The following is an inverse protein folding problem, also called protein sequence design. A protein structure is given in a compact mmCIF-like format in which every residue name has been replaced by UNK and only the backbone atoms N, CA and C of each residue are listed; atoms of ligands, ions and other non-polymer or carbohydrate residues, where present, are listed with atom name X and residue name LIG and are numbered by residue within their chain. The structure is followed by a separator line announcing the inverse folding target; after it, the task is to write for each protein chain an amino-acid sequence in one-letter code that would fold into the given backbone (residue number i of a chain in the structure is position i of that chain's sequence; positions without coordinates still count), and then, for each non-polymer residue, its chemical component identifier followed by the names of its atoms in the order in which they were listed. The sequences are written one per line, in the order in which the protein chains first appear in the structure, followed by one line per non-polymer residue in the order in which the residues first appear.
data_IF_284357507818
#
_entry.id   IF_284357507818
#
_cell.length_a   1.000
_cell.length_b   1.000
_cell.length_c   1.000
_cell.angle_alpha   90.00
_cell.angle_beta   90.00
_cell.angle_gamma   90.00
#
_symmetry.space_group_name_H-M   'P 1'
#
loop_
_entity.id
_entity.type
_entity.pdbx_description
1 polymer ?
#
# COMPACT_ATOMS: atom_id res chain seq x y z
N UNK A 1 -9.62 -4.59 24.59
CA UNK A 1 -9.08 -4.06 23.13
C UNK A 1 -9.72 -3.50 22.22
N UNK A 2 -9.17 -1.77 22.36
CA UNK A 2 -10.32 -1.23 20.98
C UNK A 2 -10.23 -1.80 19.73
N UNK A 3 -10.91 -1.19 18.73
CA UNK A 3 -10.38 -0.91 17.23
C UNK A 3 -9.58 -0.51 16.72
N UNK A 4 -8.48 -1.27 15.97
CA UNK A 4 -7.33 -0.74 15.42
C UNK A 4 -7.51 0.53 14.34
N UNK A 5 -7.64 1.93 14.71
CA UNK A 5 -8.50 2.60 13.85
C UNK A 5 -6.91 3.33 12.62
N UNK A 6 -6.05 2.70 12.48
CA UNK A 6 -5.09 2.86 11.68
C UNK A 6 -4.75 1.93 10.23
N UNK A 7 -5.07 0.51 10.87
CA UNK A 7 -4.97 -0.68 9.60
C UNK A 7 -3.46 -0.62 9.53
N UNK A 8 -2.99 -0.41 9.66
CA UNK A 8 -1.38 -0.78 9.47
C UNK A 8 -0.34 -0.58 10.71
N UNK A 9 0.46 -1.48 10.96
CA UNK A 9 1.50 -1.57 11.91
C UNK A 9 1.91 -0.25 12.62
N UNK A 10 2.28 -0.69 13.93
CA UNK A 10 3.18 0.97 14.24
C UNK A 10 4.21 1.12 13.40
N UNK A 11 4.90 2.54 13.99
CA UNK A 11 6.03 3.30 13.65
C UNK A 11 7.07 2.61 14.40
N UNK A 12 8.08 2.23 14.17
CA UNK A 12 9.52 1.38 14.40
C UNK A 12 10.57 2.58 14.22
N UNK A 13 11.32 2.80 15.34
CA UNK A 13 12.12 4.25 15.25
C UNK A 13 13.52 3.29 16.04
N UNK A 14 14.25 4.32 15.29
CA UNK A 14 15.71 4.55 16.09
C UNK A 14 16.23 5.97 16.56
N UNK A 15 16.18 5.64 17.82
CA UNK A 15 16.89 6.83 18.66
C UNK A 15 17.88 7.33 18.84
N UNK A 16 18.62 8.18 18.19
CA UNK A 16 20.16 8.49 18.93
C UNK A 16 20.38 9.46 19.33
N UNK A 17 21.57 10.41 19.42
CA UNK A 17 21.92 11.43 19.89
C UNK A 17 22.00 12.39 18.93
N UNK A 18 21.75 12.48 18.22
CA UNK A 18 21.76 13.12 16.71
C UNK A 18 20.19 13.57 15.75
N UNK A 19 19.52 12.46 16.01
CA UNK A 19 17.89 12.66 15.85
C UNK A 19 17.04 11.21 16.35
N UNK A 20 16.09 10.78 15.28
CA UNK A 20 15.73 9.66 14.66
C UNK A 20 15.44 8.89 13.31
N UNK A 21 15.88 7.80 13.15
CA UNK A 21 15.58 6.93 12.21
C UNK A 21 14.65 6.45 11.93
N UNK A 22 13.72 6.32 11.39
CA UNK A 22 12.49 5.02 11.12
C UNK A 22 12.70 4.19 10.48
N UNK A 23 12.67 3.23 11.00
CA UNK A 23 12.99 1.76 10.29
C UNK A 23 11.79 1.25 10.06
N UNK A 24 10.84 1.44 10.11
CA UNK A 24 9.34 0.73 9.93
C UNK A 24 8.20 2.13 9.97
N UNK A 25 7.94 3.02 8.44
CA UNK A 25 7.00 3.55 8.51
C UNK A 25 5.56 2.91 8.83
N UNK A 26 4.31 3.55 9.94
CA UNK A 26 3.40 3.20 10.62
C UNK A 26 2.49 4.48 10.61
N UNK A 27 1.50 4.62 11.56
CA UNK A 27 0.30 5.69 11.82
C UNK A 27 1.15 6.70 12.37
N UNK A 28 2.44 6.77 12.81
CA UNK A 28 2.97 8.01 13.66
C UNK A 28 4.07 8.40 11.96
N UNK A 29 3.79 9.72 11.30
CA UNK A 29 4.52 9.73 10.34
C UNK A 29 5.61 10.22 10.62
N UNK A 30 6.58 10.87 9.68
CA UNK A 30 7.73 11.60 9.63
C UNK A 30 7.42 12.74 10.79
N UNK A 31 6.40 13.61 9.59
CA UNK A 31 5.94 14.79 10.01
C UNK A 31 5.54 14.98 11.57
N UNK A 32 4.88 14.21 11.73
CA UNK A 32 4.74 14.01 13.56
C UNK A 32 5.91 14.03 14.37
N UNK A 33 6.71 13.32 14.20
CA UNK A 33 8.01 13.20 14.76
C UNK A 33 8.80 14.66 14.98
N UNK A 34 8.67 14.97 13.33
CA UNK A 34 9.59 16.56 13.34
C UNK A 34 8.90 17.63 13.74
N UNK A 35 7.73 17.14 14.50
CA UNK A 35 7.15 18.20 15.82
C UNK A 35 7.99 18.22 17.00
N UNK A 36 8.57 17.47 17.37
CA UNK A 36 9.05 16.93 18.62
C UNK A 36 10.90 16.36 18.49
N UNK A 37 10.98 15.97 17.53
CA UNK A 37 12.52 15.66 17.00
C UNK A 37 12.98 16.64 15.89
N UNK A 38 14.41 17.46 16.06
CA UNK A 38 14.78 18.29 14.96
C UNK A 38 14.97 17.47 13.79
N UNK A 39 15.67 16.30 13.89
CA UNK A 39 16.29 15.15 12.64
C UNK A 39 15.45 14.04 12.59
N UNK A 40 15.10 14.15 11.79
CA UNK A 40 13.77 12.78 11.34
C UNK A 40 14.55 11.91 10.07
N UNK A 41 14.92 10.66 10.09
CA UNK A 41 15.02 10.52 8.50
C UNK A 41 14.72 9.31 8.75
N UNK A 42 14.31 8.80 7.07
CA UNK A 42 14.11 7.16 7.20
C UNK A 42 15.27 6.38 6.77
N UNK A 43 15.34 4.98 7.72
CA UNK A 43 16.31 4.13 6.86
C UNK A 43 16.48 4.13 5.95
N UNK A 44 17.29 3.88 5.24
CA UNK A 44 18.01 3.67 3.32
C UNK A 44 17.39 2.55 2.99
N UNK A 45 17.67 1.55 3.94
CA UNK A 45 17.12 0.40 3.94
C UNK A 45 15.90 0.11 3.46
N UNK A 46 14.84 1.34 3.43
CA UNK A 46 13.30 0.90 3.35
C UNK A 46 13.34 0.62 2.18
N UNK A 47 13.91 1.43 1.14
CA UNK A 47 14.00 1.41 -0.45
C UNK A 47 14.75 0.39 -1.38
N UNK A 48 15.61 -0.40 -0.17
CA UNK A 48 16.71 -1.26 -1.03
C UNK A 48 16.12 -2.68 -0.66
N UNK A 49 16.14 -3.35 -2.00
CA UNK A 49 15.65 -4.79 -1.94
C UNK A 49 16.55 -5.44 -1.61
N UNK A 50 17.71 -5.19 -1.25
CA UNK A 50 18.97 -6.22 -1.29
C UNK A 50 19.72 -6.53 0.28
N UNK A 51 18.95 -5.71 1.34
CA UNK A 51 20.04 -5.68 2.38
C UNK A 51 18.94 -6.00 3.96
N UNK A 52 18.94 -6.60 4.78
CA UNK A 52 18.28 -7.37 5.94
C UNK A 52 17.67 -5.97 6.69
N UNK A 53 16.20 -5.95 6.35
CA UNK A 53 15.65 -4.64 7.40
C UNK A 53 16.10 -5.08 8.65
N UNK A 54 15.69 -3.91 9.72
CA UNK A 54 16.41 -3.81 10.98
C UNK A 54 15.08 -3.71 11.92
N UNK A 55 14.24 -3.36 11.13
CA UNK A 55 12.66 -3.53 11.88
C UNK A 55 11.76 -4.93 11.80
N UNK A 56 11.11 -5.82 12.58
CA UNK A 56 10.20 -6.92 12.35
C UNK A 56 9.44 -6.71 11.49
N UNK A 57 8.86 -7.81 10.69
CA UNK A 57 8.18 -7.67 9.89
C UNK A 57 8.45 -7.04 8.15
N UNK A 58 9.68 -6.68 8.50
CA UNK A 58 10.41 -5.94 6.50
C UNK A 58 10.96 -6.75 5.95
N UNK A 59 10.86 -8.00 6.44
CA UNK A 59 12.36 -9.19 5.60
C UNK A 59 11.20 -9.96 5.32
N UNK A 60 9.97 -10.70 5.04
CA UNK A 60 9.00 -11.33 4.60
C UNK A 60 8.22 -11.06 3.59
N UNK A 61 7.49 -11.41 3.02
CA UNK A 61 6.35 -11.96 1.89
C UNK A 61 5.22 -11.86 3.10
N UNK A 62 5.40 -11.22 4.00
CA UNK A 62 4.28 -11.19 4.81
C UNK A 62 2.93 -10.24 4.34
N UNK A 63 1.72 -10.79 4.33
CA UNK A 63 0.44 -10.03 3.92
C UNK A 63 0.31 -10.23 2.35
N UNK A 64 1.50 -10.85 1.30
CA UNK A 64 1.41 -10.97 -0.33
C UNK A 64 0.37 -11.72 -0.28
N UNK A 65 -0.96 -11.28 -1.11
CA UNK A 65 -1.95 -12.16 -1.56
C UNK A 65 -1.28 -13.28 -2.66
N UNK A 66 -2.40 -14.81 -2.57
CA UNK A 66 -1.79 -15.49 -3.18
C UNK A 66 -1.71 -15.61 -4.77
N UNK A 67 -2.70 -14.92 -5.20
CA UNK A 67 -2.65 -13.48 -6.53
C UNK A 67 -1.24 -13.13 -6.78
N UNK A 68 -1.14 -13.02 -8.27
CA UNK A 68 0.12 -11.56 -8.53
C UNK A 68 -0.91 -10.66 -8.52
N UNK A 69 0.14 -9.54 -7.73
CA UNK A 69 -0.85 -8.12 -7.56
C UNK A 69 0.31 -7.21 -8.33
N UNK A 70 -0.05 -6.20 -8.95
CA UNK A 70 0.49 -4.92 -9.35
C UNK A 70 -0.54 -3.51 -8.85
N UNK A 71 0.18 -2.80 -8.48
CA UNK A 71 -0.22 -1.31 -8.27
C UNK A 71 -0.01 -0.25 -9.24
N UNK A 72 -0.74 0.53 -9.13
CA UNK A 72 -0.74 1.92 -10.17
C UNK A 72 -1.25 3.05 -9.29
N UNK A 73 -0.16 4.21 -9.42
CA UNK A 73 -0.33 5.41 -8.71
C UNK A 73 -0.43 6.50 -9.77
N UNK A 74 -1.54 7.22 -9.72
CA UNK A 74 -2.02 8.22 -10.73
C UNK A 74 -3.30 8.91 -10.59
N UNK A 75 -3.71 10.00 -11.24
CA UNK A 75 -5.07 10.25 -10.83
C UNK A 75 -6.06 9.13 -11.52
N UNK A 76 -7.41 9.32 -10.66
CA UNK A 76 -8.70 7.78 -10.73
C UNK A 76 -8.70 7.96 -12.76
N UNK A 77 -8.62 8.62 -13.68
CA UNK A 77 -9.10 8.43 -14.99
C UNK A 77 -7.66 7.68 -15.25
N UNK A 78 -6.46 7.93 -15.28
CA UNK A 78 -5.20 7.46 -15.47
C UNK A 78 -5.28 5.64 -15.45
N UNK A 79 -5.46 5.77 -13.91
CA UNK A 79 -5.63 4.41 -13.48
C UNK A 79 -6.92 3.78 -13.86
N UNK A 80 -7.95 4.09 -14.19
CA UNK A 80 -9.21 3.43 -14.84
C UNK A 80 -8.49 2.76 -15.94
N UNK A 81 -7.96 3.52 -16.65
CA UNK A 81 -7.48 3.46 -18.54
C UNK A 81 -6.15 2.39 -18.43
N UNK A 82 -5.43 2.48 -17.06
CA UNK A 82 -4.43 1.24 -17.05
C UNK A 82 -5.15 -0.12 -17.07
N UNK A 83 -5.80 -0.10 -15.60
CA UNK A 83 -6.82 -1.15 -15.57
C UNK A 83 -7.30 -1.61 -16.93
N UNK A 84 -8.19 -0.83 -17.87
CA UNK A 84 -8.67 -1.41 -18.62
C UNK A 84 -7.54 -1.74 -19.47
N UNK A 85 -6.82 -1.86 -19.46
CA UNK A 85 -5.48 -2.15 -20.80
C UNK A 85 -5.12 -3.54 -20.24
N UNK A 86 -4.92 -3.70 -19.22
CA UNK A 86 -4.22 -5.21 -18.49
C UNK A 86 -5.75 -6.20 -18.21
N UNK A 87 -7.26 -5.32 -18.33
CA UNK A 87 -8.08 -6.69 -18.20
C UNK A 87 -8.18 -7.37 -19.40
N UNK A 88 -8.04 -6.11 -20.56
CA UNK A 88 -7.98 -6.58 -22.19
C UNK A 88 -6.61 -7.52 -22.16
N UNK A 89 -5.97 -7.52 -22.23
CA UNK A 89 -4.78 -8.03 -22.15
C UNK A 89 -4.46 -9.57 -21.25
N UNK A 90 -5.57 -9.51 -20.40
CA UNK A 90 -5.92 -11.25 -19.13
C UNK A 90 -6.92 -11.78 -19.64
N UNK A 91 -7.94 -10.84 -20.69
CA UNK A 91 -8.90 -11.89 -21.51
C UNK A 91 -10.21 -12.63 -20.77
N UNK A 92 -9.96 -13.78 -20.11
CA UNK A 92 -10.93 -14.45 -19.77
C UNK A 92 -10.80 -14.68 -17.82
N UNK A 93 -9.39 -14.03 -17.31
CA UNK A 93 -8.98 -14.63 -16.53
C UNK A 93 -9.36 -13.48 -15.38
N UNK A 94 -10.11 -13.85 -14.22
CA UNK A 94 -10.75 -12.92 -13.29
C UNK A 94 -9.51 -12.15 -12.55
N UNK A 95 -9.75 -11.05 -12.46
CA UNK A 95 -8.99 -9.78 -11.35
C UNK A 95 -10.19 -9.15 -10.27
N UNK A 96 -9.32 -8.85 -9.52
CA UNK A 96 -9.63 -8.19 -8.21
C UNK A 96 -9.14 -6.93 -7.98
N UNK A 97 -9.77 -6.28 -7.87
CA UNK A 97 -9.56 -4.56 -7.69
C UNK A 97 -9.72 -3.61 -6.89
N UNK A 98 -8.68 -3.32 -5.85
CA UNK A 98 -8.83 -2.24 -4.55
C UNK A 98 -8.25 -0.75 -5.36
N UNK A 99 -9.44 -0.24 -5.18
CA UNK A 99 -9.54 0.88 -6.03
C UNK A 99 -10.20 2.02 -5.13
N UNK A 100 -10.38 3.65 -5.28
CA UNK A 100 -11.46 4.57 -5.16
C UNK A 100 -12.47 4.50 -5.77
N UNK A 101 -13.34 5.00 -4.69
CA UNK A 101 -14.64 5.15 -5.33
C UNK A 101 -15.03 6.11 -6.85
N UNK A 102 -13.06 7.03 -7.09
CA UNK A 102 -13.91 7.71 -8.49
C UNK A 102 -13.40 6.59 -10.00
N UNK A 103 -12.40 5.88 -9.10
CA UNK A 103 -11.86 5.10 -10.32
C UNK A 103 -12.44 3.48 -10.24
N UNK A 104 -13.49 3.02 -9.08
CA UNK A 104 -14.39 2.45 -9.28
C UNK A 104 -15.58 2.72 -10.69
N UNK A 105 -15.88 4.22 -10.18
CA UNK A 105 -17.08 4.52 -11.30
C UNK A 105 -16.97 4.85 -12.80
N UNK A 106 -15.60 4.27 -13.13
CA UNK A 106 -14.95 4.50 -14.57
C UNK A 106 -14.52 2.87 -15.02
N UNK A 107 -14.70 2.29 -14.06
CA UNK A 107 -14.50 0.60 -14.13
C UNK A 107 -15.88 -0.14 -14.50
N UNK A 108 -16.04 -1.39 -14.85
CA UNK A 108 -17.34 -1.84 -15.31
C UNK A 108 -17.80 -3.64 -14.66
N UNK A 109 -16.48 -4.09 -14.50
CA UNK A 109 -16.43 -5.17 -14.76
C UNK A 109 -15.52 -5.85 -13.46
N UNK A 110 -15.90 -6.74 -12.65
CA UNK A 110 -15.02 -7.31 -11.54
C UNK A 110 -15.26 -8.02 -10.59
N UNK A 111 -14.32 -8.16 -9.68
CA UNK A 111 -14.09 -8.35 -8.10
C UNK A 111 -13.52 -7.02 -7.21
N UNK A 112 -14.43 -6.32 -6.57
CA UNK A 112 -14.27 -4.66 -6.66
C UNK A 112 -13.82 -4.43 -4.41
N UNK A 113 -13.14 -4.15 -4.16
CA UNK A 113 -13.39 -3.28 -2.59
C UNK A 113 -13.12 -1.57 -3.25
N UNK A 114 -13.71 -1.19 -2.34
CA UNK A 114 -13.46 0.28 -3.01
C UNK A 114 -12.98 1.05 -1.42
N UNK A 115 -12.10 1.59 -1.24
CA UNK A 115 -11.69 1.96 0.20
C UNK A 115 -12.12 3.37 0.44
N UNK A 116 -12.10 4.01 -0.32
CA UNK A 116 -13.09 5.29 0.00
C UNK A 116 -12.75 6.30 -0.96
N UNK A 117 -12.29 7.53 -0.98
CA UNK A 117 -12.29 8.45 -1.82
C UNK A 117 -10.54 8.34 -2.75
N UNK A 118 -9.99 8.80 -3.44
CA UNK A 118 -9.21 8.76 -4.26
C UNK A 118 -8.06 9.86 -3.19
N UNK A 119 -7.12 9.23 -2.69
CA UNK A 119 -5.71 10.03 -1.91
C UNK A 119 -6.29 9.74 -0.41
N UNK A 120 -7.44 9.30 -0.46
CA UNK A 120 -7.20 8.67 1.41
C UNK A 120 -6.61 7.43 1.58
N UNK A 121 -5.38 8.13 1.91
CA UNK A 121 -4.47 7.06 2.66
C UNK A 121 -4.92 6.68 3.72
N UNK A 122 -5.91 7.48 4.97
CA UNK A 122 -6.33 6.47 5.97
C UNK A 122 -7.33 5.36 5.39
N UNK A 123 -8.28 5.70 4.55
CA UNK A 123 -9.30 4.89 4.38
C UNK A 123 -8.42 3.52 3.44
N UNK A 124 -7.63 3.68 2.73
CA UNK A 124 -6.56 2.98 2.39
C UNK A 124 -5.97 1.85 3.62
N UNK A 125 -5.48 2.39 4.12
CA UNK A 125 -4.71 1.85 5.13
C UNK A 125 -5.36 0.92 6.28
N UNK A 126 -6.62 1.56 6.34
CA UNK A 126 -7.65 0.85 7.45
C UNK A 126 -7.98 -0.58 6.50
N UNK A 127 -8.17 -0.46 5.39
CA UNK A 127 -8.69 -1.76 4.88
C UNK A 127 -7.88 -2.79 4.07
N UNK A 128 -6.50 -2.16 3.56
CA UNK A 128 -5.71 -3.24 2.89
C UNK A 128 -5.62 -4.54 3.36
N UNK A 129 -5.02 -4.63 4.34
CA UNK A 129 -4.91 -6.15 4.58
C UNK A 129 -6.18 -6.97 4.58
N UNK A 130 -7.38 -6.29 5.21
CA UNK A 130 -8.74 -6.86 5.03
C UNK A 130 -9.00 -7.28 3.43
N UNK A 131 -8.52 -6.40 3.06
CA UNK A 131 -8.93 -6.52 1.33
C UNK A 131 -8.13 -7.62 0.91
N UNK A 132 -6.96 -7.88 1.39
CA UNK A 132 -6.22 -8.86 0.58
C UNK A 132 -6.20 -9.85 0.63
N UNK A 133 -6.43 -10.56 2.08
CA UNK A 133 -7.12 -11.38 3.28
C UNK A 133 -8.69 -11.73 2.11
N UNK A 134 -9.74 -11.16 1.46
CA UNK A 134 -10.79 -11.26 1.49
C UNK A 134 -10.44 -11.94 -0.10
N UNK A 135 -9.02 -11.11 -1.17
CA UNK A 135 -9.29 -11.97 -1.94
C UNK A 135 -8.09 -13.01 -2.00
N UNK A 136 -7.68 -13.72 -0.98
CA UNK A 136 -6.89 -14.44 -1.09
C UNK A 136 -8.22 -15.86 -0.98
N UNK A 137 -9.94 -15.42 -0.31
CA UNK A 137 -10.73 -16.55 -0.43
C UNK A 137 -11.62 -16.32 -1.38
N UNK A 138 -11.46 -15.47 -2.46
CA UNK A 138 -11.72 -15.27 -3.96
C UNK A 138 -11.00 -16.09 -4.95
N UNK A 139 -11.99 -16.24 -5.85
CA UNK A 139 -11.06 -17.82 -6.68
C UNK A 139 -10.33 -16.72 -7.80
N UNK A 140 -9.79 -15.72 -8.10
CA UNK A 140 -9.03 -14.95 -8.64
C UNK A 140 -7.56 -14.96 -9.15
N UNK A 141 -7.01 -14.55 -10.62
CA UNK A 141 -6.00 -14.80 -11.35
C UNK A 141 -4.98 -13.48 -10.79
N UNK A 142 -5.93 -12.38 -10.69
CA UNK A 142 -4.44 -11.59 -10.68
C UNK A 142 -5.38 -10.34 -9.86
N UNK A 143 -4.50 -9.29 -9.26
CA UNK A 143 -4.81 -8.11 -8.12
C UNK A 143 -4.62 -7.13 -8.90
N UNK A 144 -5.45 -5.94 -8.93
CA UNK A 144 -4.80 -4.59 -9.27
C UNK A 144 -5.61 -3.69 -7.83
N UNK A 145 -4.27 -2.85 -7.85
CA UNK A 145 -4.38 -1.78 -6.69
C UNK A 145 -4.12 -0.43 -7.12
N UNK A 146 -5.24 0.52 -6.68
CA UNK A 146 -4.86 2.29 -6.89
C UNK A 146 -4.10 2.43 -5.80
N UNK A 147 -2.86 2.73 -5.92
CA UNK A 147 -2.00 3.17 -4.68
C UNK A 147 -2.06 4.92 -4.20
N UNK A 148 -1.84 5.31 -3.41
CA UNK A 148 -1.85 6.66 -3.36
C UNK A 148 -0.68 7.37 -3.10
N UNK A 149 -0.08 8.81 -2.91
CA UNK A 149 1.39 9.54 -2.74
C UNK A 149 1.75 9.29 -1.55
N UNK A 150 2.90 9.31 -2.13
CA UNK A 150 3.96 8.46 -0.90
C UNK A 150 4.46 9.71 0.22
N UNK A 151 3.68 10.44 0.79
CA UNK A 151 3.34 10.92 1.92
C UNK A 151 2.48 11.31 3.14
N UNK A 152 2.69 11.42 4.20
CA UNK A 152 2.43 10.93 5.41
C UNK A 152 2.05 9.52 5.80
N UNK A 153 0.69 9.54 5.69
CA UNK A 153 0.48 7.98 6.39
C UNK A 153 0.90 7.10 4.84
N UNK A 154 0.73 7.68 3.92
CA UNK A 154 0.98 6.90 2.42
C UNK A 154 2.49 6.27 2.28
N UNK A 155 3.11 7.14 3.12
CA UNK A 155 4.41 6.33 3.53
C UNK A 155 4.32 4.86 3.47
N UNK A 156 3.77 5.11 4.72
CA UNK A 156 3.29 3.44 5.89
C UNK A 156 2.70 2.54 4.27
N UNK A 157 1.57 2.89 4.19
CA UNK A 157 0.58 2.04 3.12
C UNK A 157 1.26 1.91 2.03
N UNK A 158 1.88 2.60 1.67
CA UNK A 158 2.85 2.56 0.27
C UNK A 158 4.07 1.37 0.25
N UNK A 159 4.75 1.46 1.81
CA UNK A 159 5.47 0.23 1.78
C UNK A 159 5.48 -1.45 1.85
N UNK A 160 3.76 -1.19 2.29
CA UNK A 160 2.98 -2.44 2.53
C UNK A 160 2.68 -3.15 0.73
N UNK A 161 2.14 -2.06 0.04
CA UNK A 161 1.70 -2.42 -0.97
C UNK A 161 3.11 -2.70 -2.12
N UNK A 162 4.32 -2.39 -1.71
CA UNK A 162 5.37 -2.44 -2.76
C UNK A 162 5.27 -3.71 -2.09
N UNK A 163 5.84 -4.34 -1.09
CA UNK A 163 6.03 -5.90 -0.64
C UNK A 163 5.09 -6.74 -1.12
N UNK A 164 3.66 -6.43 -0.86
CA UNK A 164 2.62 -7.60 -1.88
C UNK A 164 2.46 -7.31 -2.92
N UNK A 165 2.97 -6.22 -3.55
CA UNK A 165 3.05 -6.58 -5.29
C UNK A 165 4.63 -6.76 -5.60
N UNK A 166 5.58 -7.40 -4.94
CA UNK A 166 7.05 -7.88 -5.08
C UNK A 166 7.63 -6.63 -5.63
N UNK A 167 7.48 -5.50 -5.70
CA UNK A 167 8.06 -4.44 -6.46
C UNK A 167 7.18 -3.40 -7.68
N UNK A 168 6.12 -4.29 -7.70
CA UNK A 168 5.46 -3.80 -9.44
C UNK A 168 4.30 -2.71 -9.25
N UNK A 169 5.34 -1.70 -8.89
CA UNK A 169 4.13 -0.27 -9.23
C UNK A 169 4.63 0.00 -10.03
N UNK A 170 3.45 0.81 -10.41
CA UNK A 170 3.66 2.00 -11.93
C UNK A 170 3.18 3.24 -11.94
N UNK A 171 3.62 4.22 -11.78
CA UNK A 171 3.63 5.58 -11.65
C UNK A 171 2.87 6.13 -12.94
N UNK A 172 2.01 6.94 -13.41
CA UNK A 172 1.05 7.31 -14.42
C UNK A 172 1.36 8.62 -14.47
#
# INVERSE_FOLDING_TARGET
AGICTIGVESTVVEVRDDGVTILRPGGITKEMLEQVVDNVSYDPFLSSQNEAPKAPGMKYKHYAPDAPMCAFIGNPKEVAEAFNNVIHEQGTKRGAFLVSQETYDLLKHGEFHVYGHSGDAVALAHDFYKTLHHFNECDVDYILAEGVENTGLGVAVMNRMEKACAGHIIYL
#
